data_IF_403525490655
#
_entry.id   IF_403525490655
#
_cell.length_a   1.000
_cell.length_b   1.000
_cell.length_c   1.000
_cell.angle_alpha   90.00
_cell.angle_beta   90.00
_cell.angle_gamma   90.00
#
_symmetry.space_group_name_H-M   'P 1'
#
loop_
_entity.id
_entity.type
_entity.pdbx_description
1 polymer ?
#
# COMPACT_ATOMS: atom_id res chain seq x y z
N UNK A 1 -78.16 -24.56 29.05
CA UNK A 1 -77.52 -24.68 28.24
C UNK A 1 -77.09 -23.52 27.52
N UNK A 2 -75.94 -23.10 27.06
CA UNK A 2 -75.92 -21.84 26.09
C UNK A 2 -75.20 -22.09 24.91
N UNK A 3 -75.36 -22.21 23.78
CA UNK A 3 -75.24 -22.56 22.29
C UNK A 3 -73.47 -21.60 21.71
N UNK A 4 -72.78 -21.85 21.43
CA UNK A 4 -71.81 -21.04 21.03
C UNK A 4 -72.05 -20.53 19.71
N UNK A 5 -71.98 -19.35 19.33
CA UNK A 5 -72.28 -19.22 17.84
C UNK A 5 -70.62 -19.92 17.28
N UNK A 6 -71.32 -20.64 15.72
CA UNK A 6 -69.57 -20.79 15.45
C UNK A 6 -69.05 -19.90 14.51
N UNK A 7 -67.75 -19.58 15.04
CA UNK A 7 -66.86 -18.57 13.74
C UNK A 7 -66.78 -19.26 12.77
N UNK A 8 -67.78 -18.47 11.94
CA UNK A 8 -67.81 -19.07 10.52
C UNK A 8 -66.28 -18.02 9.65
N UNK A 9 -65.00 -18.86 9.74
CA UNK A 9 -63.65 -18.53 9.07
C UNK A 9 -63.91 -17.91 8.02
N UNK A 10 -63.65 -16.87 7.61
CA UNK A 10 -63.68 -16.74 6.05
C UNK A 10 -62.73 -17.02 4.82
N UNK A 11 -63.66 -17.06 3.75
CA UNK A 11 -62.28 -17.97 2.78
C UNK A 11 -61.41 -17.71 2.66
N UNK A 12 -60.64 -18.69 2.37
CA UNK A 12 -59.11 -18.04 1.68
C UNK A 12 -59.53 -17.74 0.45
N UNK A 13 -59.43 -16.35 0.11
CA UNK A 13 -59.45 -16.13 -1.48
C UNK A 13 -57.71 -16.38 -1.78
N UNK A 14 -57.91 -17.20 -3.11
CA UNK A 14 -56.45 -17.39 -3.42
C UNK A 14 -55.88 -16.04 -4.20
N UNK A 15 -54.60 -15.73 -3.84
CA UNK A 15 -54.24 -14.14 -4.36
C UNK A 15 -54.41 -14.53 -5.91
N UNK A 16 -55.04 -13.11 -6.38
CA UNK A 16 -55.03 -12.33 -7.85
C UNK A 16 -53.57 -12.90 -8.30
N UNK A 17 -54.05 -13.08 -9.79
CA UNK A 17 -52.81 -13.60 -10.64
C UNK A 17 -52.01 -11.99 -10.48
N UNK A 18 -52.69 -10.72 -10.33
CA UNK A 18 -52.01 -9.76 -10.32
C UNK A 18 -51.47 -9.53 -8.97
N UNK A 19 -51.27 -9.76 -7.61
CA UNK A 19 -50.46 -9.89 -6.41
C UNK A 19 -49.16 -10.75 -6.97
N UNK A 20 -49.49 -11.79 -7.69
CA UNK A 20 -48.57 -12.49 -8.17
C UNK A 20 -47.32 -12.27 -9.40
N UNK A 21 -47.84 -11.64 -10.17
CA UNK A 21 -46.83 -10.53 -11.13
C UNK A 21 -46.02 -9.56 -10.41
N UNK A 22 -46.67 -8.59 -9.51
CA UNK A 22 -46.20 -7.37 -8.77
C UNK A 22 -45.06 -8.26 -7.87
N UNK A 23 -45.47 -9.83 -6.70
CA UNK A 23 -44.77 -10.35 -5.87
C UNK A 23 -43.03 -10.61 -6.86
N UNK A 24 -43.71 -11.29 -8.18
CA UNK A 24 -42.21 -11.66 -8.52
C UNK A 24 -41.71 -10.36 -9.32
N UNK A 25 -42.01 -9.29 -9.99
CA UNK A 25 -41.13 -8.32 -10.48
C UNK A 25 -40.37 -7.43 -9.12
N UNK A 26 -41.17 -7.15 -7.73
CA UNK A 26 -40.63 -6.87 -6.80
C UNK A 26 -39.18 -7.84 -6.26
N UNK A 27 -39.63 -8.77 -6.54
CA UNK A 27 -38.62 -10.01 -5.98
C UNK A 27 -37.14 -9.76 -7.17
N UNK A 28 -37.71 -9.47 -8.45
CA UNK A 28 -36.81 -9.21 -9.41
C UNK A 28 -36.09 -7.94 -8.90
N UNK A 29 -36.64 -6.72 -9.18
CA UNK A 29 -36.32 -5.32 -8.79
C UNK A 29 -35.47 -5.59 -7.32
N UNK A 30 -35.36 -6.36 -6.08
CA UNK A 30 -34.88 -6.58 -4.94
C UNK A 30 -33.68 -7.73 -5.13
N UNK A 31 -33.52 -8.12 -6.27
CA UNK A 31 -32.87 -8.79 -6.38
C UNK A 31 -31.30 -7.95 -7.54
N UNK A 32 -31.89 -7.60 -8.42
CA UNK A 32 -31.29 -6.23 -9.28
C UNK A 32 -30.56 -4.89 -8.42
N UNK A 33 -30.95 -4.33 -7.45
CA UNK A 33 -30.62 -3.86 -6.37
C UNK A 33 -29.88 -4.29 -5.42
N UNK A 34 -29.57 -5.26 -4.97
CA UNK A 34 -28.40 -6.20 -4.21
C UNK A 34 -27.50 -6.40 -4.72
N UNK A 35 -27.69 -6.43 -6.15
CA UNK A 35 -26.61 -6.95 -7.18
C UNK A 35 -25.66 -5.47 -7.66
N UNK A 36 -26.44 -4.52 -7.98
CA UNK A 36 -26.06 -3.35 -7.84
C UNK A 36 -25.29 -2.49 -7.17
N UNK A 37 -25.66 -3.10 -5.59
CA UNK A 37 -25.27 -2.52 -4.85
C UNK A 37 -23.78 -3.01 -4.69
N UNK A 38 -23.66 -4.87 -4.59
CA UNK A 38 -22.90 -5.31 -4.45
C UNK A 38 -21.44 -5.27 -5.67
N UNK A 39 -21.89 -4.98 -6.91
CA UNK A 39 -21.11 -4.77 -7.65
C UNK A 39 -20.52 -3.31 -7.74
N UNK A 40 -21.18 -2.43 -7.02
CA UNK A 40 -20.67 -1.12 -6.78
C UNK A 40 -19.77 -1.14 -5.34
N UNK A 41 -20.10 -1.72 -4.44
CA UNK A 41 -19.15 -2.03 -2.78
C UNK A 41 -17.62 -2.72 -3.59
N UNK A 42 -18.20 -3.63 -4.72
CA UNK A 42 -16.34 -4.48 -5.08
C UNK A 42 -16.09 -3.26 -5.81
N UNK A 43 -16.47 -2.66 -6.92
CA UNK A 43 -15.66 -1.72 -7.43
C UNK A 43 -14.46 -0.61 -6.77
N UNK A 44 -15.41 -0.55 -4.98
CA UNK A 44 -14.59 0.57 -4.64
C UNK A 44 -14.01 0.01 -3.58
N UNK A 45 -14.17 -1.03 -3.51
CA UNK A 45 -12.92 -1.97 -2.65
C UNK A 45 -12.07 -1.93 -3.50
N UNK A 46 -12.22 -2.65 -4.80
CA UNK A 46 -10.78 -2.29 -5.98
C UNK A 46 -10.29 -1.35 -5.57
N UNK A 47 -10.57 0.01 -6.10
CA UNK A 47 -10.31 0.62 -6.29
C UNK A 47 -9.08 1.65 -4.91
N UNK A 48 -9.78 1.38 -4.13
CA UNK A 48 -9.21 1.25 -2.89
C UNK A 48 -7.70 0.75 -3.18
N UNK A 49 -7.97 -0.44 -2.86
CA UNK A 49 -6.89 -1.38 -3.01
C UNK A 49 -5.48 -0.95 -4.14
N UNK A 50 -6.34 -0.27 -5.06
CA UNK A 50 -5.78 -0.07 -6.11
C UNK A 50 -4.70 1.30 -5.78
N UNK A 51 -5.07 2.38 -5.11
CA UNK A 51 -4.41 3.36 -4.91
C UNK A 51 -4.41 3.00 -3.84
N UNK A 52 -4.09 2.50 -2.52
CA UNK A 52 -3.13 2.05 -1.85
C UNK A 52 -1.91 1.21 -2.45
N UNK A 53 -1.95 0.62 -3.19
CA UNK A 53 -0.78 -0.27 -3.93
C UNK A 53 0.50 0.93 -4.83
N UNK A 54 -0.58 1.86 -5.44
CA UNK A 54 -0.19 3.38 -6.20
C UNK A 54 0.79 3.81 -5.36
N UNK A 55 0.31 4.44 -4.02
CA UNK A 55 0.26 5.01 -3.20
C UNK A 55 2.12 4.21 -2.50
N UNK A 56 2.33 2.99 -2.54
CA UNK A 56 3.30 2.08 -1.94
C UNK A 56 4.26 2.07 -3.20
N UNK A 57 4.12 2.48 -4.33
CA UNK A 57 4.79 2.33 -5.23
C UNK A 57 6.21 3.22 -5.52
N UNK A 58 5.11 4.69 -4.68
CA UNK A 58 5.67 5.94 -5.08
C UNK A 58 7.00 6.08 -3.98
N UNK A 59 6.95 5.54 -3.22
CA UNK A 59 7.44 6.18 -1.69
C UNK A 59 9.38 5.34 -1.91
N UNK A 60 9.09 3.98 -2.70
CA UNK A 60 10.79 3.44 -2.48
C UNK A 60 11.51 3.77 -3.07
N UNK A 61 11.52 4.90 -3.52
CA UNK A 61 12.99 5.92 -4.56
C UNK A 61 13.45 6.85 -3.59
N UNK A 62 14.70 7.28 -4.19
CA UNK A 62 15.29 8.67 -3.55
C UNK A 62 14.83 9.90 -4.59
N UNK A 63 13.96 9.60 -5.02
CA UNK A 63 13.28 11.13 -5.64
C UNK A 63 12.36 11.54 -4.87
N UNK A 64 12.40 12.81 -4.34
CA UNK A 64 11.84 13.82 -3.40
C UNK A 64 12.49 14.01 -2.15
N UNK A 65 13.67 12.95 -1.97
CA UNK A 65 14.01 13.01 -0.46
C UNK A 65 15.33 14.44 -0.73
N UNK A 66 15.14 14.48 0.63
CA UNK A 66 15.32 16.61 0.76
C UNK A 66 16.81 16.31 2.17
N UNK A 67 16.83 14.85 2.54
CA UNK A 67 17.56 14.58 3.74
C UNK A 67 19.06 14.10 2.87
N UNK A 68 19.88 15.09 3.07
CA UNK A 68 21.50 14.90 3.10
C UNK A 68 22.50 14.91 3.44
N UNK A 69 23.04 14.41 3.19
CA UNK A 69 23.92 13.67 4.28
C UNK A 69 25.38 14.86 4.03
N UNK A 70 25.90 15.34 5.05
CA UNK A 70 26.74 16.73 4.47
C UNK A 70 28.51 15.37 4.57
N UNK A 71 29.14 16.11 3.44
CA UNK A 71 30.81 15.48 3.05
C UNK A 71 31.19 16.05 4.13
N UNK A 72 31.35 17.39 4.24
CA UNK A 72 32.22 18.00 5.16
C UNK A 72 32.80 17.59 6.97
N UNK A 73 33.94 17.52 6.99
CA UNK A 73 34.52 16.67 8.36
C UNK A 73 34.03 17.84 9.55
N UNK A 74 32.74 17.75 9.65
CA UNK A 74 32.26 17.90 11.14
C UNK A 74 31.99 16.54 11.74
N UNK A 75 32.70 16.99 13.17
CA UNK A 75 33.11 15.90 14.54
C UNK A 75 31.14 15.21 14.24
N UNK A 76 30.70 15.01 13.45
CA UNK A 76 29.24 14.14 13.47
C UNK A 76 29.39 12.75 13.75
N UNK A 77 28.32 12.40 14.89
CA UNK A 77 28.53 10.50 15.72
C UNK A 77 28.26 10.03 14.60
N UNK A 78 28.96 8.71 14.91
CA UNK A 78 29.22 7.57 13.79
C UNK A 78 27.92 7.33 13.42
N UNK A 79 26.90 7.38 11.92
CA UNK A 79 25.99 6.99 11.66
C UNK A 79 25.89 5.56 12.24
N UNK A 80 24.74 4.73 12.60
CA UNK A 80 24.77 3.46 12.64
C UNK A 80 23.41 2.68 11.95
N UNK A 81 23.78 1.31 11.73
CA UNK A 81 22.72 0.92 10.87
C UNK A 81 22.73 -0.33 11.51
N UNK A 82 21.64 -1.10 12.28
CA UNK A 82 21.44 -2.50 13.16
C UNK A 82 22.60 -2.61 13.96
N UNK A 83 23.06 -1.31 14.97
CA UNK A 83 23.98 -1.17 15.91
C UNK A 83 25.47 -1.47 15.35
N UNK A 84 25.45 -1.27 14.09
CA UNK A 84 27.17 -1.18 13.47
C UNK A 84 27.42 -0.05 12.73
N UNK A 85 28.69 0.41 12.93
CA UNK A 85 28.86 1.87 12.39
C UNK A 85 28.88 1.62 10.85
N UNK A 86 28.28 2.60 10.33
CA UNK A 86 28.28 3.37 8.93
C UNK A 86 29.42 4.17 8.44
N UNK A 87 30.56 3.68 7.93
CA UNK A 87 31.46 4.78 7.78
C UNK A 87 31.60 4.72 5.72
N UNK A 88 31.99 6.18 5.33
CA UNK A 88 31.76 6.36 3.81
C UNK A 88 32.74 5.57 3.22
N UNK A 89 33.08 4.47 2.63
CA UNK A 89 33.49 3.50 1.80
C UNK A 89 35.16 4.34 0.66
N UNK A 90 34.24 5.41 0.34
CA UNK A 90 34.55 6.33 -0.32
C UNK A 90 34.49 7.69 0.24
N UNK A 91 35.54 9.05 -0.02
CA UNK A 91 35.11 10.32 0.50
C UNK A 91 34.67 10.68 -0.79
N UNK A 92 34.47 10.26 -1.86
CA UNK A 92 33.63 11.39 -3.41
C UNK A 92 32.17 10.11 -3.39
N UNK A 93 31.25 11.27 -3.65
CA UNK A 93 29.76 10.88 -3.43
C UNK A 93 29.65 10.53 -5.52
N UNK A 94 28.69 9.61 -5.51
CA UNK A 94 29.00 8.75 -6.94
C UNK A 94 28.13 9.42 -7.46
N UNK A 95 27.54 9.96 -8.55
CA UNK A 95 26.76 9.94 -9.53
C UNK A 95 25.79 9.43 -10.20
N UNK A 96 24.34 9.15 -9.49
CA UNK A 96 23.30 7.96 -9.84
C UNK A 96 22.19 8.59 -10.25
N UNK A 97 21.37 8.12 -11.16
CA UNK A 97 19.74 8.62 -11.03
C UNK A 97 19.02 8.17 -9.50
N UNK A 98 18.37 9.19 -8.91
CA UNK A 98 17.56 8.88 -8.00
C UNK A 98 16.41 8.03 -7.73
N UNK A 99 16.01 7.61 -9.60
CA UNK A 99 15.06 6.68 -10.03
C UNK A 99 15.71 5.46 -9.85
N UNK A 100 16.72 5.11 -9.76
CA UNK A 100 17.61 3.71 -9.42
C UNK A 100 18.08 3.19 -8.47
N UNK A 101 17.32 4.20 -7.22
CA UNK A 101 18.13 4.10 -5.66
C UNK A 101 17.05 3.66 -5.12
N UNK A 102 17.08 2.78 -4.73
CA UNK A 102 15.86 2.02 -3.46
C UNK A 102 16.12 1.78 -2.34
N UNK A 103 14.97 2.41 -1.75
CA UNK A 103 15.19 2.51 -0.28
C UNK A 103 15.49 1.42 0.48
N UNK A 104 16.55 0.82 1.10
CA UNK A 104 16.52 -0.10 1.83
C UNK A 104 16.76 -0.32 3.33
N UNK A 105 16.37 1.26 3.74
CA UNK A 105 15.71 1.23 5.54
C UNK A 105 16.12 2.56 5.79
N UNK A 106 16.51 2.30 7.20
CA UNK A 106 17.31 3.99 7.86
C UNK A 106 18.18 3.61 8.75
N UNK A 107 19.15 4.80 9.04
CA UNK A 107 19.65 4.71 10.37
C UNK A 107 19.12 4.54 11.53
N UNK A 108 19.82 3.77 12.69
CA UNK A 108 19.26 3.60 13.52
C UNK A 108 18.79 4.64 14.43
N UNK A 109 19.69 5.80 14.15
CA UNK A 109 18.82 7.31 14.51
C UNK A 109 17.45 7.49 13.82
N UNK A 110 17.08 7.17 12.59
CA UNK A 110 16.12 7.81 11.95
C UNK A 110 16.47 9.11 10.95
N UNK A 111 17.98 9.39 11.78
CA UNK A 111 17.91 10.74 10.45
C UNK A 111 18.14 10.76 8.98
N UNK A 112 19.14 9.42 8.81
CA UNK A 112 19.18 9.18 7.23
C UNK A 112 18.58 8.28 6.53
N UNK A 113 18.01 8.35 5.54
CA UNK A 113 17.45 6.86 4.63
C UNK A 113 18.96 6.36 4.25
N UNK A 114 18.74 4.87 3.79
CA UNK A 114 19.76 4.14 3.22
C UNK A 114 19.44 4.04 1.97
N UNK A 115 19.93 3.23 1.03
CA UNK A 115 19.74 3.41 -0.78
C UNK A 115 20.14 1.94 -1.12
N UNK A 116 19.71 1.30 -2.00
CA UNK A 116 20.35 0.25 -2.60
C UNK A 116 20.23 0.61 -3.81
N UNK A 117 21.14 -0.20 -5.31
CA UNK A 117 20.73 0.84 -6.49
C UNK A 117 19.77 -0.98 -6.76
N UNK A 118 18.90 -0.05 -7.76
CA UNK A 118 17.55 -1.65 -8.41
C UNK A 118 18.05 -2.50 -8.98
N UNK A 119 19.24 -2.50 -9.58
CA UNK A 119 19.87 -3.30 -10.24
C UNK A 119 20.62 -4.63 -9.48
N UNK A 120 21.01 -4.19 -8.18
CA UNK A 120 21.67 -4.74 -7.19
C UNK A 120 20.06 -5.99 -6.42
N UNK A 121 19.06 -5.63 -6.48
CA UNK A 121 17.70 -6.06 -6.12
C UNK A 121 16.99 -7.21 -7.26
N UNK A 122 17.38 -6.72 -8.17
CA UNK A 122 17.10 -7.94 -9.29
C UNK A 122 18.32 -9.01 -9.42
N UNK A 123 19.81 -8.99 -9.06
CA UNK A 123 21.07 -9.71 -9.58
C UNK A 123 21.39 -10.51 -8.32
N UNK A 124 21.28 -11.70 -8.79
CA UNK A 124 22.08 -12.54 -7.77
C UNK A 124 23.03 -11.78 -7.21
N UNK A 125 23.29 -12.04 -5.59
CA UNK A 125 23.67 -11.21 -4.66
C UNK A 125 25.31 -11.35 -4.97
N UNK A 126 25.84 -11.38 -6.03
CA UNK A 126 28.03 -11.74 -6.36
C UNK A 126 28.75 -10.87 -6.19
N UNK A 127 27.88 -9.59 -6.67
CA UNK A 127 28.97 -8.22 -6.69
C UNK A 127 29.15 -7.54 -5.42
N UNK A 128 30.03 -7.37 -4.51
CA UNK A 128 30.34 -6.45 -3.57
C UNK A 128 29.89 -6.55 -2.23
N UNK A 129 30.52 -6.87 -1.24
CA UNK A 129 29.62 -6.69 -0.10
C UNK A 129 28.75 -5.48 0.02
N UNK A 130 27.58 -5.46 1.28
CA UNK A 130 26.64 -4.42 1.54
C UNK A 130 26.50 -3.10 1.21
N UNK A 131 26.85 -2.58 0.12
CA UNK A 131 27.00 -0.91 -0.51
C UNK A 131 26.43 -0.76 -0.01
N UNK A 132 25.51 0.29 0.82
CA UNK A 132 24.49 1.15 1.35
C UNK A 132 24.66 2.71 0.65
N UNK A 133 23.74 2.97 0.27
CA UNK A 133 24.24 4.69 -0.04
C UNK A 133 23.58 5.51 0.74
N UNK A 134 23.91 6.64 0.79
CA UNK A 134 23.62 7.93 1.53
C UNK A 134 23.43 9.10 0.49
N UNK A 135 22.02 9.80 0.37
CA UNK A 135 21.94 10.72 -0.70
C UNK A 135 22.87 12.23 0.25
N UNK A 136 23.60 12.57 -0.56
CA UNK A 136 24.46 13.59 -0.30
C UNK A 136 24.26 14.66 -1.51
N UNK A 137 23.64 14.92 -2.30
CA UNK A 137 22.97 15.68 -3.19
C UNK A 137 21.87 15.33 -4.14
N UNK A 138 20.99 16.29 -5.24
CA UNK A 138 20.92 15.90 -6.42
C UNK A 138 21.17 15.18 -7.26
N UNK A 139 20.25 13.75 -7.19
CA UNK A 139 21.68 12.42 -8.04
C UNK A 139 22.97 12.07 -7.90
N UNK A 140 23.15 12.33 -6.47
CA UNK A 140 24.43 12.52 -5.72
C UNK A 140 24.54 11.71 -4.13
N UNK A 141 25.02 10.31 -4.41
CA UNK A 141 25.42 9.39 -3.06
C UNK A 141 26.41 8.90 -2.75
N UNK A 142 26.59 8.78 -1.88
CA UNK A 142 28.22 8.20 -0.81
C UNK A 142 27.75 7.13 -0.84
N UNK A 143 28.53 6.03 -0.56
CA UNK A 143 28.67 4.80 -0.60
C UNK A 143 29.34 4.63 1.00
N UNK A 144 28.00 4.06 1.73
CA UNK A 144 28.70 3.46 2.89
C UNK A 144 28.97 1.72 3.23
N UNK A 145 30.13 1.71 4.20
CA UNK A 145 30.36 0.29 4.37
C UNK A 145 30.19 -0.40 5.77
N UNK A 146 29.91 -0.85 6.60
CA UNK A 146 29.71 -1.08 8.17
C UNK A 146 31.28 -2.06 7.72
#
# INVERSE_FOLDING_TARGET
>A
MKSNPSASTPPSTPPSEAEVDLSRAAVGWTLALVVGVALATFSASYDRDRRGKLEQALENTAVGDTRFYSIEPAAAPPLLFGGAPLVPAEKTPVTMPESRMRLAGYTDDASYRLYVPQERENGDGTAGGPSWYLKAGKGLFLRMSR
#
